data_IF_302694881640
#
_entry.id   IF_302694881640
#
_cell.length_a   1.000
_cell.length_b   1.000
_cell.length_c   1.000
_cell.angle_alpha   90.00
_cell.angle_beta   90.00
_cell.angle_gamma   90.00
#
_symmetry.space_group_name_H-M   'P 1'
#
loop_
_entity.id
_entity.type
_entity.pdbx_description
1 polymer ?
#
# COMPACT_ATOMS: atom_id res chain seq x y z
N UNK A 1 -20.43 3.39 -11.49
CA UNK A 1 -20.26 3.91 -12.77
C UNK A 1 -21.06 5.11 -13.70
N UNK A 2 -22.50 4.96 -12.88
CA UNK A 2 -23.65 6.22 -13.34
C UNK A 2 -22.75 7.37 -13.25
N UNK A 3 -22.00 7.91 -11.95
CA UNK A 3 -21.49 9.36 -11.71
C UNK A 3 -20.47 10.03 -12.70
N UNK A 4 -20.27 8.44 -13.69
CA UNK A 4 -19.25 9.40 -14.69
C UNK A 4 -20.18 9.41 -16.14
N UNK A 5 -19.44 10.58 -16.77
CA UNK A 5 -20.30 10.17 -18.10
C UNK A 5 -20.11 9.56 -18.82
N UNK A 6 -19.12 8.82 -18.86
CA UNK A 6 -19.04 7.46 -19.90
C UNK A 6 -20.24 6.31 -19.18
N UNK A 7 -20.69 6.10 -18.13
CA UNK A 7 -21.65 5.21 -17.17
C UNK A 7 -22.85 5.83 -17.74
N UNK A 8 -23.06 6.62 -17.99
CA UNK A 8 -24.25 7.45 -18.22
C UNK A 8 -24.92 6.91 -19.23
N UNK A 9 -24.01 6.64 -20.55
CA UNK A 9 -24.57 6.10 -21.90
C UNK A 9 -25.09 4.65 -21.74
N UNK A 10 -26.42 4.22 -21.95
CA UNK A 10 -26.51 2.63 -22.00
C UNK A 10 -26.00 2.00 -22.40
N UNK A 11 -25.98 2.70 -23.60
CA UNK A 11 -26.22 1.73 -24.85
C UNK A 11 -24.09 0.98 -24.77
N UNK A 12 -23.84 1.53 -23.95
CA UNK A 12 -21.90 1.26 -24.29
C UNK A 12 -22.02 0.12 -22.61
N UNK A 13 -21.08 -0.89 -22.75
CA UNK A 13 -21.00 -1.75 -21.96
C UNK A 13 -19.66 -1.23 -21.01
N UNK A 14 -20.59 -1.66 -19.57
CA UNK A 14 -19.73 -1.86 -18.73
C UNK A 14 -18.01 -2.25 -18.68
N UNK A 15 -17.19 -1.22 -19.11
CA UNK A 15 -15.83 -2.36 -19.02
C UNK A 15 -15.23 -2.19 -18.05
N UNK A 16 -13.99 -3.14 -17.43
CA UNK A 16 -13.35 -2.87 -16.23
C UNK A 16 -12.31 -1.83 -15.87
N UNK A 17 -12.31 -0.91 -17.03
CA UNK A 17 -11.60 0.72 -17.44
C UNK A 17 -12.52 1.19 -16.41
N UNK A 18 -14.14 1.23 -16.72
CA UNK A 18 -14.36 2.34 -16.23
C UNK A 18 -15.09 1.96 -14.85
N UNK A 19 -15.09 0.47 -14.62
CA UNK A 19 -15.45 0.49 -13.29
C UNK A 19 -14.49 1.23 -12.03
N UNK A 20 -12.71 0.31 -12.68
CA UNK A 20 -12.05 0.90 -12.02
C UNK A 20 -11.83 2.85 -11.80
N UNK A 21 -12.17 3.32 -12.93
CA UNK A 21 -12.57 4.63 -12.62
C UNK A 21 -13.29 5.32 -11.62
N UNK A 22 -14.88 4.59 -12.03
CA UNK A 22 -15.71 4.40 -10.88
C UNK A 22 -15.32 4.75 -9.20
N UNK A 23 -14.61 3.18 -9.16
CA UNK A 23 -13.64 3.13 -7.90
C UNK A 23 -12.90 4.40 -7.25
N UNK A 24 -12.09 5.07 -8.32
CA UNK A 24 -11.09 6.12 -7.59
C UNK A 24 -12.49 7.30 -7.71
N UNK A 25 -13.12 7.68 -8.52
CA UNK A 25 -13.79 8.46 -8.23
C UNK A 25 -14.60 8.70 -6.64
N UNK A 26 -14.86 7.64 -6.75
CA UNK A 26 -15.48 7.23 -5.10
C UNK A 26 -14.77 7.17 -4.16
N UNK A 27 -13.91 7.02 -4.46
CA UNK A 27 -12.21 7.01 -3.20
C UNK A 27 -12.01 8.50 -3.19
N UNK A 28 -11.73 9.33 -4.28
CA UNK A 28 -11.68 11.03 -4.34
C UNK A 28 -12.49 11.48 -3.64
N UNK A 29 -14.12 11.39 -4.23
CA UNK A 29 -14.76 12.52 -3.60
C UNK A 29 -15.32 11.89 -2.10
N UNK A 30 -14.47 11.14 -1.57
CA UNK A 30 -15.00 10.78 -0.42
C UNK A 30 -16.12 10.80 0.29
N UNK A 31 -16.95 9.50 -0.66
CA UNK A 31 -18.78 9.88 -0.17
C UNK A 31 -18.60 9.44 1.41
N UNK A 32 -19.58 10.22 1.61
CA UNK A 32 -20.00 10.65 3.16
C UNK A 32 -19.94 9.10 4.35
N UNK A 33 -20.30 7.83 3.21
CA UNK A 33 -19.59 7.03 4.09
C UNK A 33 -18.19 6.92 4.44
N UNK A 34 -17.11 6.63 3.60
CA UNK A 34 -15.68 6.84 3.86
C UNK A 34 -15.37 7.70 4.88
N UNK A 35 -15.94 8.63 4.91
CA UNK A 35 -15.62 9.68 6.22
C UNK A 35 -16.20 9.18 7.70
N UNK A 36 -17.27 8.46 7.88
CA UNK A 36 -17.52 7.64 8.76
C UNK A 36 -17.03 6.47 9.33
N UNK A 37 -16.22 6.23 8.05
CA UNK A 37 -15.57 4.69 8.41
C UNK A 37 -14.07 4.87 8.76
N UNK A 38 -14.06 6.50 8.17
CA UNK A 38 -12.05 6.59 9.06
C UNK A 38 -12.55 7.24 9.91
N UNK A 39 -13.23 7.81 10.45
CA UNK A 39 -13.79 8.04 11.92
C UNK A 39 -13.75 6.96 12.77
N UNK A 40 -14.60 5.25 12.33
CA UNK A 40 -14.72 4.09 12.93
C UNK A 40 -13.25 3.23 13.18
N UNK A 41 -12.53 3.42 12.29
CA UNK A 41 -11.12 3.48 12.70
C UNK A 41 -10.41 3.74 13.86
N UNK A 42 -10.53 5.10 14.03
CA UNK A 42 -9.76 5.59 15.64
C UNK A 42 -10.24 5.14 16.80
N UNK A 43 -11.35 3.89 16.70
CA UNK A 43 -11.91 3.27 18.08
C UNK A 43 -10.79 2.01 18.11
N UNK A 44 -10.39 2.18 19.70
CA UNK A 44 -8.97 1.23 19.84
C UNK A 44 -9.66 0.01 19.70
N UNK A 45 -11.04 -0.44 19.18
CA UNK A 45 -11.14 -1.97 19.23
C UNK A 45 -11.42 -2.71 17.67
N UNK A 46 -11.84 -1.35 17.40
CA UNK A 46 -12.03 -1.44 15.79
C UNK A 46 -9.75 -1.07 15.05
N UNK A 47 -9.14 -0.63 15.47
CA UNK A 47 -8.29 -0.70 15.18
C UNK A 47 -7.26 -1.73 15.79
N UNK A 48 -7.45 -2.33 16.73
CA UNK A 48 -6.69 -3.51 17.27
C UNK A 48 -7.05 -4.89 15.94
N UNK A 49 -8.30 -4.75 15.65
CA UNK A 49 -8.17 -5.72 14.68
C UNK A 49 -7.69 -5.34 12.85
N UNK A 50 -8.11 -4.45 12.88
CA UNK A 50 -7.92 -4.19 11.22
C UNK A 50 -6.41 -3.52 10.97
N UNK A 51 -5.83 -3.25 12.01
CA UNK A 51 -4.24 -2.77 11.82
C UNK A 51 -3.84 -3.86 11.26
N UNK A 52 -3.17 -5.06 12.09
CA UNK A 52 -2.60 -5.91 11.95
C UNK A 52 -3.29 -7.06 10.42
N UNK A 53 -4.34 -6.95 10.13
CA UNK A 53 -4.82 -7.38 8.95
C UNK A 53 -4.46 -6.75 7.62
N UNK A 54 -4.34 -5.68 7.86
CA UNK A 54 -3.79 -4.68 6.30
C UNK A 54 -2.27 -4.80 6.40
N UNK A 55 -1.79 -4.65 7.47
CA UNK A 55 -0.08 -5.48 7.60
C UNK A 55 0.14 -6.89 7.16
N UNK A 56 -1.04 -7.45 6.37
CA UNK A 56 -1.11 -8.72 6.24
C UNK A 56 -0.93 -10.03 7.33
N UNK A 57 -0.89 -9.46 8.77
CA UNK A 57 -0.70 -10.32 10.16
C UNK A 57 -2.24 -10.61 10.76
N UNK A 58 -2.39 -11.87 11.19
CA UNK A 58 -3.58 -11.79 11.76
C UNK A 58 -3.83 -11.47 13.15
N UNK A 59 -5.08 -10.55 13.22
CA UNK A 59 -5.30 -9.98 14.65
C UNK A 59 -5.02 -11.29 15.99
N UNK A 60 -4.00 -10.68 16.82
CA UNK A 60 -3.51 -11.39 18.10
C UNK A 60 -5.29 -11.95 18.58
N UNK A 61 -4.85 -12.61 20.18
CA UNK A 61 -6.14 -12.42 20.82
C UNK A 61 -6.89 -11.50 20.86
N UNK A 62 -8.17 -11.83 20.37
CA UNK A 62 -9.33 -10.65 20.36
C UNK A 62 -10.50 -10.93 21.12
N UNK A 63 -11.34 -10.76 21.47
CA UNK A 63 -12.55 -10.58 21.80
C UNK A 63 -13.39 -11.10 20.92
N UNK A 64 -14.36 -11.79 21.14
CA UNK A 64 -15.49 -12.22 20.01
C UNK A 64 -16.59 -10.97 19.75
N UNK A 65 -16.90 -10.39 20.79
CA UNK A 65 -17.35 -8.60 20.97
C UNK A 65 -17.10 -7.93 20.23
N UNK A 66 -15.62 -7.79 19.95
CA UNK A 66 -15.16 -6.73 18.98
C UNK A 66 -14.95 -7.33 17.62
N UNK A 67 -14.78 -8.77 17.33
CA UNK A 67 -14.55 -9.04 16.10
C UNK A 67 -16.10 -9.33 15.33
N UNK A 68 -17.11 -9.47 15.95
CA UNK A 68 -18.49 -9.22 15.49
C UNK A 68 -19.24 -7.80 15.54
N UNK A 69 -18.39 -6.95 16.52
CA UNK A 69 -18.70 -5.75 15.85
C UNK A 69 -18.20 -5.40 14.70
N UNK A 70 -16.87 -5.43 14.13
CA UNK A 70 -16.27 -5.11 12.88
C UNK A 70 -17.35 -5.92 11.71
N UNK A 71 -18.06 -6.67 12.17
CA UNK A 71 -19.07 -7.89 11.47
C UNK A 71 -20.09 -7.05 11.06
N UNK A 72 -21.03 -5.95 12.41
CA UNK A 72 -22.08 -5.63 12.08
C UNK A 72 -21.39 -4.34 11.23
N UNK A 73 -20.51 -3.66 11.49
CA UNK A 73 -20.41 -2.48 11.51
C UNK A 73 -20.11 -2.83 9.48
N UNK A 74 -20.06 -3.93 8.96
CA UNK A 74 -19.38 -4.33 7.38
C UNK A 74 -18.22 -4.46 7.22
N UNK A 75 -17.34 -4.39 8.23
CA UNK A 75 -15.91 -3.97 8.08
C UNK A 75 -15.36 -5.04 7.44
N UNK A 76 -16.00 -6.25 8.26
CA UNK A 76 -15.12 -7.36 8.20
C UNK A 76 -16.62 -8.46 7.86
N UNK A 77 -16.23 -9.68 7.33
CA UNK A 77 -16.90 -10.63 6.90
C UNK A 77 -16.18 -12.05 7.72
N UNK A 78 -17.03 -13.09 7.62
CA UNK A 78 -16.37 -14.61 7.62
C UNK A 78 -16.05 -14.92 6.42
N UNK A 79 -15.24 -15.65 5.89
CA UNK A 79 -14.82 -16.81 4.77
C UNK A 79 -15.31 -17.82 4.92
N UNK A 80 -15.07 -18.58 3.69
CA UNK A 80 -15.65 -20.11 3.80
C UNK A 80 -15.26 -21.00 4.40
N UNK A 81 -13.95 -20.40 5.16
CA UNK A 81 -13.49 -21.41 6.43
C UNK A 81 -13.73 -20.71 8.08
N UNK A 82 -14.54 -20.09 8.03
CA UNK A 82 -14.56 -19.19 9.01
C UNK A 82 -13.66 -18.41 9.53
N UNK A 83 -12.60 -17.81 8.86
CA UNK A 83 -11.63 -16.76 9.01
C UNK A 83 -12.28 -15.20 8.63
N UNK A 84 -11.53 -14.72 9.41
CA UNK A 84 -12.13 -13.10 8.77
C UNK A 84 -11.28 -12.35 8.05
N UNK A 85 -12.23 -11.44 7.14
CA UNK A 85 -12.08 -10.95 6.36
C UNK A 85 -12.30 -9.48 5.56
N UNK A 86 -11.34 -8.67 5.48
CA UNK A 86 -11.84 -7.14 4.91
C UNK A 86 -13.48 -7.53 3.98
N UNK A 87 -14.64 -6.77 4.58
CA UNK A 87 -15.89 -7.70 3.89
C UNK A 87 -15.87 -6.71 1.94
N UNK A 88 -15.01 -5.77 2.10
CA UNK A 88 -15.06 -5.31 0.41
C UNK A 88 -14.06 -5.16 0.20
N UNK A 89 -13.51 -5.13 -1.15
CA UNK A 89 -12.34 -4.82 -1.72
C UNK A 89 -11.69 -3.41 -1.74
N UNK A 90 -13.26 -2.63 -2.03
CA UNK A 90 -12.91 -1.61 -1.74
C UNK A 90 -11.92 -1.02 -0.38
N UNK A 91 -12.91 -1.16 0.83
CA UNK A 91 -12.64 -0.92 1.69
C UNK A 91 -11.11 -1.21 2.35
N UNK A 92 -9.95 -2.53 1.39
CA UNK A 92 -8.64 -2.54 1.54
C UNK A 92 -7.95 -1.42 0.81
N UNK A 93 -8.34 -0.95 -0.19
CA UNK A 93 -7.66 0.56 -0.91
C UNK A 93 -7.98 1.73 0.23
N UNK A 94 -9.58 1.23 0.47
CA UNK A 94 -9.49 3.27 0.97
C UNK A 94 -9.04 3.20 2.67
N UNK A 95 -8.95 2.06 3.08
CA UNK A 95 -8.62 2.29 4.55
C UNK A 95 -7.12 2.46 5.09
N UNK A 96 -6.47 1.78 4.12
CA UNK A 96 -4.97 2.36 4.51
C UNK A 96 -5.22 4.26 3.87
N UNK A 97 -5.47 4.61 2.87
CA UNK A 97 -5.48 5.68 1.95
C UNK A 97 -5.98 6.48 2.96
N UNK A 98 -7.47 6.65 3.84
CA UNK A 98 -7.58 7.02 4.52
C UNK A 98 -6.84 7.34 6.52
N UNK A 99 -5.64 6.29 6.54
CA UNK A 99 -5.13 6.28 7.73
C UNK A 99 -3.83 6.73 7.12
N UNK A 100 -3.48 7.03 6.12
CA UNK A 100 -2.18 7.87 5.42
C UNK A 100 -2.44 9.06 5.17
N UNK A 101 -3.72 9.39 5.67
CA UNK A 101 -3.95 11.65 5.47
C UNK A 101 -3.04 11.96 6.54
N UNK A 102 -3.20 11.61 7.63
CA UNK A 102 -1.72 12.37 8.76
C UNK A 102 -0.63 12.19 8.36
N UNK A 103 0.23 10.88 7.89
CA UNK A 103 1.42 11.03 7.61
C UNK A 103 1.45 11.91 6.61
N UNK A 104 0.56 11.79 5.82
CA UNK A 104 0.67 12.80 4.16
C UNK A 104 0.50 14.07 4.65
N UNK A 105 -0.41 14.48 5.61
CA UNK A 105 0.05 16.16 5.72
C UNK A 105 0.95 16.42 6.91
N UNK A 106 1.72 15.35 7.37
CA UNK A 106 2.67 15.61 7.90
C UNK A 106 4.05 15.49 7.31
N UNK A 107 4.28 15.18 6.13
CA UNK A 107 5.62 15.05 5.24
C UNK A 107 5.92 16.44 4.73
N UNK A 108 7.01 16.72 4.94
CA UNK A 108 7.85 18.08 4.43
C UNK A 108 7.37 18.21 2.83
N UNK A 109 8.01 19.11 2.54
CA UNK A 109 8.07 19.57 0.99
C UNK A 109 9.00 19.04 0.68
N UNK A 110 9.03 17.83 -0.21
CA UNK A 110 9.81 17.44 -1.29
C UNK A 110 9.83 18.06 -2.59
N UNK A 111 11.06 18.24 -3.22
CA UNK A 111 11.26 18.71 -4.44
C UNK A 111 10.90 17.43 -5.70
N UNK A 112 10.32 17.43 -6.47
CA UNK A 112 10.19 15.96 -7.78
C UNK A 112 11.28 16.42 -8.14
N UNK A 113 12.67 15.63 -7.74
CA UNK A 113 13.67 15.06 -8.16
C UNK A 113 13.43 13.83 -8.90
N UNK A 114 12.58 13.11 -9.52
CA UNK A 114 11.64 12.17 -9.79
C UNK A 114 11.55 11.85 -11.15
N UNK A 115 11.37 13.36 -11.71
CA UNK A 115 10.88 13.31 -13.06
C UNK A 115 12.34 13.98 -13.67
N UNK A 116 11.74 13.17 -15.16
CA UNK A 116 12.94 13.40 -16.57
C UNK A 116 12.62 15.03 -16.86
N UNK A 117 13.10 15.68 -17.69
CA UNK A 117 12.79 16.78 -18.42
C UNK A 117 11.59 16.83 -19.14
N UNK A 118 10.92 16.25 -19.44
CA UNK A 118 9.89 15.84 -20.44
C UNK A 118 8.80 15.32 -19.62
N UNK A 119 8.90 15.46 -18.46
CA UNK A 119 8.33 15.18 -17.39
C UNK A 119 7.49 13.55 -17.16
N UNK A 120 8.57 12.64 -17.77
CA UNK A 120 8.33 11.02 -17.60
C UNK A 120 8.92 10.76 -16.39
N UNK A 121 8.86 10.33 -15.59
CA UNK A 121 9.18 9.35 -13.98
C UNK A 121 10.30 8.62 -14.17
N UNK A 122 11.29 9.07 -13.77
CA UNK A 122 12.32 8.23 -13.51
C UNK A 122 12.72 7.22 -12.49
N UNK A 123 12.40 6.03 -12.29
CA UNK A 123 12.54 4.92 -11.28
C UNK A 123 13.62 5.08 -10.66
N UNK A 124 15.06 5.11 -10.98
CA UNK A 124 15.96 5.19 -10.24
C UNK A 124 16.22 6.48 -9.33
N UNK A 125 15.99 7.50 -9.93
CA UNK A 125 15.57 8.71 -9.07
C UNK A 125 14.91 8.74 -7.63
N UNK A 126 13.06 8.17 -8.14
CA UNK A 126 12.40 8.05 -7.43
C UNK A 126 12.59 6.83 -6.39
N UNK A 127 13.45 6.06 -6.38
CA UNK A 127 14.37 5.34 -5.59
C UNK A 127 15.26 5.88 -4.73
N UNK A 128 16.59 6.62 -5.20
CA UNK A 128 17.24 7.52 -4.38
C UNK A 128 16.12 8.37 -3.69
N UNK A 129 15.31 9.25 -4.05
CA UNK A 129 14.51 10.21 -3.42
C UNK A 129 13.39 9.44 -2.61
N UNK A 130 13.28 7.98 -2.46
CA UNK A 130 12.53 7.42 -1.59
C UNK A 130 13.63 6.96 -0.16
N UNK A 131 15.06 6.55 -0.36
CA UNK A 131 15.87 6.70 0.28
C UNK A 131 16.40 7.77 1.19
N UNK A 132 16.72 8.76 0.29
CA UNK A 132 16.74 9.91 1.01
C UNK A 132 15.72 10.56 2.15
N UNK A 133 14.83 10.69 1.50
CA UNK A 133 13.34 10.74 2.63
C UNK A 133 13.64 9.61 3.51
N UNK A 134 13.25 8.64 3.76
CA UNK A 134 13.17 7.60 4.57
C UNK A 134 14.26 7.62 5.44
N UNK A 135 15.56 7.98 5.11
CA UNK A 135 16.24 8.44 6.01
C UNK A 135 16.74 8.95 7.27
N UNK A 136 15.57 10.22 6.44
CA UNK A 136 15.99 11.48 6.90
C UNK A 136 14.62 11.74 7.94
N UNK A 137 13.48 11.38 7.57
CA UNK A 137 12.02 11.29 8.25
C UNK A 137 11.58 9.90 8.74
N UNK A 138 11.93 8.90 8.31
CA UNK A 138 11.28 7.79 8.50
C UNK A 138 11.34 7.08 10.29
N UNK A 139 12.12 7.66 11.06
CA UNK A 139 12.05 7.51 12.41
C UNK A 139 11.46 8.64 13.00
N UNK A 140 10.86 9.80 12.76
CA UNK A 140 10.10 10.51 13.63
C UNK A 140 8.36 10.52 13.02
N UNK A 141 8.74 9.89 12.09
CA UNK A 141 6.91 9.83 11.44
C UNK A 141 6.62 8.50 12.06
N UNK A 142 7.34 7.22 11.55
CA UNK A 142 6.82 6.23 12.38
C UNK A 142 6.66 6.58 14.37
N UNK A 143 7.61 6.84 14.95
CA UNK A 143 7.20 7.41 16.14
C UNK A 143 5.89 7.80 16.44
N UNK A 144 5.47 8.96 15.51
CA UNK A 144 4.42 9.68 15.45
C UNK A 144 3.33 9.02 14.68
N UNK A 145 3.20 7.93 14.06
CA UNK A 145 1.87 7.53 13.59
C UNK A 145 1.38 6.32 14.57
N UNK A 146 0.01 6.92 14.34
CA UNK A 146 -0.95 6.66 15.42
C UNK A 146 -1.16 4.73 14.83
N UNK A 147 -0.52 4.77 13.59
CA UNK A 147 -1.15 2.72 13.43
C UNK A 147 0.52 2.19 13.52
N UNK A 148 1.31 1.95 14.84
CA UNK A 148 2.20 1.23 14.71
C UNK A 148 2.40 0.02 13.47
N UNK A 149 1.89 -0.83 13.38
CA UNK A 149 2.03 -2.38 12.66
C UNK A 149 2.03 -1.76 11.28
N UNK A 150 1.20 -0.89 10.70
CA UNK A 150 1.64 -0.48 9.17
C UNK A 150 1.71 0.67 8.97
N UNK A 151 2.50 1.65 9.95
CA UNK A 151 3.01 2.91 9.77
C UNK A 151 4.43 3.10 8.75
N UNK A 152 4.89 2.05 8.68
CA UNK A 152 6.05 1.96 7.52
C UNK A 152 5.29 1.88 6.06
N UNK A 153 4.22 1.03 5.74
CA UNK A 153 3.58 1.27 4.66
C UNK A 153 2.16 2.27 4.25
N UNK A 154 1.74 3.05 5.27
CA UNK A 154 1.47 4.36 5.11
C UNK A 154 2.50 5.31 5.04
N UNK A 155 3.43 5.64 5.61
CA UNK A 155 4.80 6.23 5.16
C UNK A 155 5.43 6.50 3.63
N UNK A 156 5.52 4.98 3.01
CA UNK A 156 5.77 4.58 1.66
C UNK A 156 4.66 5.18 1.09
N UNK A 157 2.94 5.03 1.31
CA UNK A 157 2.20 5.63 0.63
C UNK A 157 1.96 6.79 0.12
N UNK A 158 2.47 7.75 1.85
CA UNK A 158 2.29 9.03 1.81
C UNK A 158 3.33 9.54 0.72
N UNK A 159 4.68 9.25 0.72
CA UNK A 159 5.97 9.70 0.00
C UNK A 159 5.18 9.80 -2.06
N UNK A 160 4.67 8.24 -2.19
CA UNK A 160 4.11 7.80 -3.16
C UNK A 160 2.99 8.64 -3.75
N UNK A 161 2.33 9.07 -2.82
CA UNK A 161 0.77 10.09 -3.01
C UNK A 161 1.59 11.19 -4.20
N UNK A 162 2.78 12.10 -3.35
CA UNK A 162 3.26 12.95 -3.73
C UNK A 162 3.97 12.56 -4.94
N UNK A 163 4.07 11.73 -5.44
CA UNK A 163 4.98 11.13 -7.06
C UNK A 163 4.04 11.43 -7.61
N UNK A 164 2.43 11.30 -7.24
CA UNK A 164 1.22 10.78 -8.33
C UNK A 164 0.51 11.88 -8.94
N UNK A 165 0.82 12.78 -7.45
CA UNK A 165 -0.20 14.43 -7.54
C UNK A 165 0.69 15.09 -8.89
N UNK A 166 1.92 14.90 -9.47
CA UNK A 166 1.90 15.21 -11.06
C UNK A 166 1.23 14.52 -12.25
N UNK A 167 0.37 13.50 -11.90
CA UNK A 167 -0.14 12.57 -13.23
C UNK A 167 0.44 11.03 -12.74
N UNK A 168 -1.07 10.09 -12.06
CA UNK A 168 -0.30 9.27 -12.20
C UNK A 168 -1.26 8.39 -11.23
N UNK A 169 -1.43 7.53 -11.14
CA UNK A 169 -2.50 6.12 -10.26
C UNK A 169 -1.73 5.61 -8.74
N UNK A 170 -1.72 5.30 -8.00
CA UNK A 170 -1.33 4.32 -6.76
C UNK A 170 -2.53 3.66 -6.46
N UNK A 171 -1.94 2.51 -6.82
CA UNK A 171 -3.06 1.24 -6.13
C UNK A 171 -2.44 0.75 -5.24
N UNK A 172 -3.28 -0.16 -4.19
CA UNK A 172 -2.74 -1.08 -3.38
C UNK A 172 -3.41 -2.32 -3.21
N UNK A 173 -3.18 -3.44 -3.38
CA UNK A 173 -3.67 -4.95 -3.28
C UNK A 173 -3.89 -5.12 -4.83
N UNK A 174 -3.54 -4.23 -5.93
CA UNK A 174 -3.33 -4.48 -7.21
C UNK A 174 -3.59 -6.46 -7.83
N UNK A 175 -4.58 -6.38 -8.16
CA UNK A 175 -5.53 -7.57 -8.12
C UNK A 175 -4.78 -8.42 -9.57
N UNK A 176 -3.87 -9.11 -9.63
CA UNK A 176 -3.46 -9.82 -11.23
C UNK A 176 -3.43 -11.80 -10.85
N UNK A 177 -4.52 -12.26 -11.60
CA UNK A 177 -4.73 -13.22 -11.96
C UNK A 177 -5.39 -13.90 -10.12
N UNK A 178 -4.54 -14.94 -9.62
CA UNK A 178 -5.25 -15.38 -8.13
C UNK A 178 -4.96 -14.54 -7.32
N UNK A 179 -3.76 -13.74 -7.68
CA UNK A 179 -2.76 -13.30 -6.29
C UNK A 179 -3.00 -11.58 -6.61
N UNK A 180 -1.82 -10.96 -5.74
CA UNK A 180 -2.74 -9.37 -5.55
C UNK A 180 -0.88 -8.69 -4.78
N UNK A 181 -0.62 -7.96 -5.57
CA UNK A 181 0.58 -7.08 -5.68
C UNK A 181 0.33 -6.25 -4.63
N UNK A 182 1.34 -6.22 -3.30
CA UNK A 182 0.98 -4.92 -2.40
C UNK A 182 0.44 -3.40 -3.09
N UNK A 183 1.55 -2.79 -3.53
CA UNK A 183 1.42 -1.31 -4.48
C UNK A 183 2.13 -1.42 -5.78
N UNK A 184 0.68 -1.05 -7.17
CA UNK A 184 1.20 -0.38 -8.42
C UNK A 184 1.29 0.78 -8.46
N UNK A 185 2.31 1.50 -9.05
CA UNK A 185 2.16 2.70 -9.30
C UNK A 185 2.16 2.58 -11.07
N UNK A 186 1.71 3.83 -11.09
CA UNK A 186 1.34 4.11 -12.67
C UNK A 186 1.84 5.66 -12.72
N UNK A 187 2.31 6.02 -14.08
CA UNK A 187 2.59 6.99 -14.29
C UNK A 187 3.33 7.17 -15.70
N UNK A 188 2.31 8.06 -16.49
CA UNK A 188 2.80 7.46 -17.91
C UNK A 188 2.74 6.71 -18.74
N UNK A 189 3.73 5.86 -19.19
CA UNK A 189 3.49 4.70 -19.65
C UNK A 189 4.76 3.77 -18.60
N UNK A 190 5.46 4.34 -17.79
CA UNK A 190 6.21 3.62 -16.31
C UNK A 190 4.57 2.82 -15.08
N UNK A 191 4.66 2.09 -15.21
CA UNK A 191 4.60 1.26 -14.31
C UNK A 191 5.43 0.32 -13.10
N UNK A 192 5.10 0.64 -12.07
CA UNK A 192 6.06 -0.18 -11.00
C UNK A 192 5.38 -0.66 -9.62
N UNK A 193 5.39 -1.92 -9.91
CA UNK A 193 4.99 -3.31 -8.77
C UNK A 193 5.87 -2.86 -8.05
N UNK A 194 5.50 -2.95 -6.52
CA UNK A 194 6.16 -3.23 -4.98
C UNK A 194 5.73 -4.43 -4.54
N UNK A 195 6.54 -4.96 -3.76
CA UNK A 195 5.95 -6.18 -2.88
C UNK A 195 6.60 -5.34 -1.25
N UNK A 196 5.89 -5.28 -0.22
CA UNK A 196 5.85 -4.84 1.30
C UNK A 196 6.16 -5.64 1.96
N UNK A 197 7.07 -5.96 2.96
CA UNK A 197 7.27 -7.00 4.34
C UNK A 197 7.90 -6.05 5.16
N UNK A 198 7.60 -6.75 6.62
CA UNK A 198 7.53 -6.37 7.34
C UNK A 198 8.79 -7.46 8.25
N UNK A 199 9.55 -7.29 8.76
CA UNK A 199 10.59 -7.94 9.50
C UNK A 199 10.59 -7.63 10.88
N UNK A 200 10.13 -8.40 11.66
CA UNK A 200 9.92 -9.05 13.05
C UNK A 200 11.03 -9.40 14.07
N UNK A 201 10.80 -9.62 15.13
CA UNK A 201 12.25 -10.31 15.99
C UNK A 201 10.98 -12.22 15.85
N UNK A 202 12.20 -12.89 15.66
CA UNK A 202 11.76 -13.88 15.93
C UNK A 202 11.39 -14.55 14.32
N UNK A 203 10.86 -13.71 12.85
CA UNK A 203 10.92 -14.32 12.03
C UNK A 203 11.61 -14.67 11.55
N UNK A 204 11.83 -15.59 10.11
CA UNK A 204 12.82 -15.55 9.47
C UNK A 204 13.16 -14.63 8.40
N UNK A 205 14.24 -14.33 7.87
CA UNK A 205 14.27 -12.89 6.65
C UNK A 205 13.16 -13.12 5.64
N UNK A 206 12.49 -12.23 5.38
CA UNK A 206 11.54 -11.75 4.01
C UNK A 206 11.63 -11.77 2.59
N UNK A 207 13.45 -12.05 2.69
CA UNK A 207 13.78 -11.37 1.25
C UNK A 207 13.42 -12.60 0.12
N UNK A 208 13.61 -14.00 0.60
CA UNK A 208 13.34 -15.02 -0.17
C UNK A 208 11.78 -15.34 -0.34
N UNK A 209 10.64 -15.62 0.12
CA UNK A 209 9.36 -15.42 -0.11
C UNK A 209 8.81 -14.18 -0.83
N UNK A 210 9.38 -12.51 -0.17
CA UNK A 210 9.33 -11.45 -0.90
C UNK A 210 9.22 -11.65 -2.50
N UNK A 211 10.76 -12.19 -2.88
CA UNK A 211 11.27 -12.52 -3.92
C UNK A 211 10.52 -13.57 -4.74
N UNK A 212 9.89 -14.25 -4.29
CA UNK A 212 9.11 -15.07 -5.11
C UNK A 212 7.73 -14.33 -5.36
N UNK A 213 7.01 -13.66 -4.70
CA UNK A 213 5.39 -13.13 -4.52
C UNK A 213 5.65 -12.63 -5.63
N UNK A 214 6.62 -11.04 -5.52
CA UNK A 214 6.94 -10.32 -6.51
C UNK A 214 7.19 -10.73 -8.37
N UNK A 215 8.43 -11.67 -8.04
CA UNK A 215 8.24 -12.55 -9.13
C UNK A 215 6.84 -12.77 -10.25
N UNK A 216 6.20 -13.34 -9.35
CA UNK A 216 5.17 -13.84 -9.94
C UNK A 216 4.08 -12.76 -10.33
N UNK A 217 3.59 -11.77 -9.14
CA UNK A 217 2.84 -10.93 -9.82
C UNK A 217 4.21 -9.93 -10.97
N UNK A 218 5.18 -10.01 -11.16
CA UNK A 218 5.61 -9.02 -12.35
C UNK A 218 5.54 -9.47 -13.08
N UNK A 219 5.35 -11.09 -13.06
CA UNK A 219 5.15 -11.83 -14.24
C UNK A 219 3.60 -11.61 -15.56
N UNK A 220 2.61 -11.59 -14.18
CA UNK A 220 1.12 -11.60 -14.76
C UNK A 220 1.03 -9.87 -15.33
N UNK A 221 1.56 -8.81 -14.83
CA UNK A 221 2.08 -7.62 -15.39
C UNK A 221 3.13 -8.16 -16.85
N UNK A 222 3.75 -8.40 -17.34
CA UNK A 222 4.48 -8.78 -18.21
C UNK A 222 5.72 -7.57 -17.81
N UNK A 223 5.82 -7.09 -16.48
CA UNK A 223 7.49 -6.18 -16.10
C UNK A 223 8.47 -7.33 -15.61
N UNK A 224 9.52 -6.25 -15.89
CA UNK A 224 10.48 -6.91 -15.95
C UNK A 224 11.71 -6.69 -14.57
N UNK A 225 10.97 -5.61 -13.82
CA UNK A 225 11.43 -5.06 -12.81
C UNK A 225 10.40 -4.66 -11.73
N UNK A 226 10.63 -4.64 -10.34
CA UNK A 226 10.09 -3.96 -9.05
C UNK A 226 11.39 -3.80 -7.97
N UNK A 227 10.36 -3.48 -6.89
CA UNK A 227 10.38 -2.46 -6.19
C UNK A 227 10.31 -3.83 -4.99
N UNK A 228 11.07 -4.26 -3.80
CA UNK A 228 11.22 -5.31 -2.94
C UNK A 228 11.33 -4.24 -1.85
N UNK A 229 10.44 -3.83 -0.88
CA UNK A 229 10.45 -3.00 0.31
C UNK A 229 10.31 -3.68 1.27
N UNK A 230 11.54 -4.12 2.34
CA UNK A 230 11.66 -4.67 4.11
C UNK A 230 11.78 -3.55 4.84
N UNK A 231 10.62 -3.40 5.68
CA UNK A 231 10.60 -2.76 6.84
C UNK A 231 11.15 -3.44 7.84
N UNK A 232 12.43 -3.35 8.60
CA UNK A 232 12.74 -3.95 9.49
C UNK A 232 12.47 -3.24 10.59
N UNK A 233 11.69 -3.89 11.46
CA UNK A 233 10.98 -3.66 12.72
C UNK A 233 11.58 -4.56 13.89
N UNK A 234 12.43 -5.15 14.08
CA UNK A 234 13.23 -6.17 14.95
C UNK A 234 13.68 -4.98 16.24
N UNK A 235 13.31 -5.01 17.23
CA UNK A 235 14.33 -4.89 18.06
C UNK A 235 15.72 -4.34 18.13
N UNK A 236 16.51 -3.07 18.79
CA UNK A 236 17.55 -3.09 18.95
C UNK A 236 18.35 -2.77 17.60
N UNK A 237 17.49 -2.40 16.76
CA UNK A 237 18.64 -2.05 15.62
C UNK A 237 19.38 -0.90 14.89
N UNK A 238 20.14 -0.60 14.77
CA UNK A 238 21.07 0.81 14.43
C UNK A 238 19.44 1.74 13.86
N UNK A 239 19.90 3.39 14.10
CA UNK A 239 18.74 4.23 13.31
C UNK A 239 18.46 3.48 11.72
N UNK A 240 17.35 4.18 11.29
CA UNK A 240 16.92 3.72 10.30
C UNK A 240 18.21 4.82 9.05
N UNK A 241 18.67 5.96 9.46
CA UNK A 241 19.29 6.65 8.72
C UNK A 241 20.62 5.41 8.64
N UNK A 242 20.89 4.99 9.36
CA UNK A 242 22.40 3.73 9.15
C UNK A 242 22.00 2.45 8.30
N UNK A 243 20.79 1.97 9.11
CA UNK A 243 20.46 0.76 8.09
C UNK A 243 19.91 0.46 6.44
N UNK A 244 19.58 2.06 6.61
CA UNK A 244 18.92 1.55 5.26
C UNK A 244 19.82 1.54 4.10
N UNK A 245 19.57 0.56 3.36
CA UNK A 245 19.89 0.19 2.24
C UNK A 245 19.33 -0.62 1.01
N UNK A 246 19.95 -0.11 -0.24
CA UNK A 246 19.45 -1.08 -1.07
C UNK A 246 20.38 -1.98 -1.92
N UNK A 247 19.87 -2.99 -2.44
CA UNK A 247 20.55 -3.83 -3.40
C UNK A 247 19.56 -4.34 -4.96
N UNK A 248 20.47 -4.60 -5.79
CA UNK A 248 19.91 -5.08 -7.33
C UNK A 248 20.07 -6.84 -5.95
N UNK A 249 18.73 -7.73 -7.10
CA UNK A 249 18.57 -9.12 -6.76
C UNK A 249 17.91 -9.37 -7.92
N UNK A 250 18.50 -11.16 -8.25
CA UNK A 250 17.62 -11.46 -9.26
C UNK A 250 16.35 -12.47 -8.44
N UNK A 251 14.99 -12.32 -9.38
CA UNK A 251 14.30 -13.08 -9.09
C UNK A 251 14.12 -14.34 -9.29
N UNK A 252 13.52 -15.30 -9.20
CA UNK A 252 13.24 -16.60 -9.61
C UNK A 252 13.21 -16.55 -11.14
N UNK A 253 12.72 -15.71 -11.80
CA UNK A 253 11.69 -16.20 -12.75
C UNK A 253 13.03 -14.79 -13.87
N UNK A 254 14.30 -14.68 -13.01
CA UNK A 254 15.14 -13.39 -13.91
C UNK A 254 14.96 -12.05 -13.69
N UNK A 255 14.13 -11.52 -13.11
CA UNK A 255 13.33 -10.13 -13.10
C UNK A 255 14.51 -9.38 -12.43
N UNK A 256 15.01 -8.48 -12.92
CA UNK A 256 15.89 -7.32 -12.07
C UNK A 256 15.34 -6.72 -10.54
N UNK A 257 15.06 -7.11 -9.61
CA UNK A 257 14.38 -6.31 -8.38
C UNK A 257 15.20 -5.16 -7.77
N UNK A 258 14.77 -5.12 -7.42
CA UNK A 258 15.78 -3.39 -6.01
C UNK A 258 15.04 -3.79 -5.07
N UNK A 259 15.56 -4.56 -4.19
CA UNK A 259 15.67 -4.84 -2.33
C UNK A 259 15.92 -3.40 -1.79
N UNK A 260 15.10 -2.70 -1.30
CA UNK A 260 15.07 -1.95 -0.22
C UNK A 260 15.09 -2.28 1.04
N UNK A 261 16.02 -2.25 1.95
CA UNK A 261 16.10 -2.42 3.57
C UNK A 261 15.90 -1.15 4.28
N UNK A 262 15.14 -1.26 4.93
CA UNK A 262 14.54 0.15 5.55
C UNK A 262 13.91 0.10 6.86
#
# INVERSE_FOLDING_TARGET
>A
CFKLPAGRDRVRPITLDLIDQAKEAMIVERVTHLDQLAHKLQEPRVRRIIEPMLAGTEPGAVAEDDRQYLVDLGLLRRDGAGGLVVANPIYREVLPRALAGGPQDSLPRISPTWLNPDGSLNPEALLAAFLDFWRLHGEPLLKSAPYHEIAPHLVLMAFLHRVINGGGTLEREYAIGMGRMDLCLRYGALTLGMELKVWRDGAPDPLAPGLGQLDAYLAGLGLESGWLVIFDRRAHQPPIAERTTTSQQVSPGGRAISVIRA
#
